data_IF_779475840056
#
_entry.id   IF_779475840056
#
_cell.length_a   1.000
_cell.length_b   1.000
_cell.length_c   1.000
_cell.angle_alpha   90.00
_cell.angle_beta   90.00
_cell.angle_gamma   90.00
#
_symmetry.space_group_name_H-M   'P 1'
#
loop_
_entity.id
_entity.type
_entity.pdbx_description
1 polymer ?
#
# COMPACT_ATOMS: atom_id res chain seq x y z
N UNK A 1 8.60 -28.50 -13.45
CA UNK A 1 8.10 -27.98 -12.51
C UNK A 1 8.62 -28.56 -11.17
N UNK A 2 9.23 -27.71 -10.69
CA UNK A 2 10.02 -27.88 -9.36
C UNK A 2 8.64 -28.08 -8.50
N UNK A 3 8.88 -29.60 -7.34
CA UNK A 3 7.55 -29.59 -6.55
C UNK A 3 7.95 -28.57 -5.37
N UNK A 4 6.89 -27.46 -4.77
CA UNK A 4 6.43 -26.54 -3.95
C UNK A 4 7.27 -26.92 -3.12
N UNK A 5 9.17 -26.85 -2.98
CA UNK A 5 9.55 -27.10 -1.94
C UNK A 5 8.96 -26.78 -0.85
N UNK A 6 8.78 -27.50 0.80
CA UNK A 6 8.63 -26.64 2.00
C UNK A 6 10.12 -25.55 1.91
N UNK A 7 9.83 -24.75 3.25
CA UNK A 7 10.82 -23.37 3.79
C UNK A 7 11.59 -24.06 4.28
N UNK A 8 13.11 -23.87 4.46
CA UNK A 8 14.21 -24.65 4.81
C UNK A 8 14.13 -24.25 6.17
N UNK A 9 13.50 -22.69 6.56
CA UNK A 9 13.12 -22.16 7.70
C UNK A 9 11.98 -22.15 8.21
N UNK A 10 11.64 -22.35 9.31
CA UNK A 10 10.79 -22.48 10.34
C UNK A 10 9.89 -21.47 10.16
N UNK A 11 8.56 -21.55 10.78
CA UNK A 11 7.83 -20.45 10.98
C UNK A 11 7.80 -18.77 11.45
N UNK A 12 8.50 -19.82 12.75
CA UNK A 12 8.95 -18.58 13.56
C UNK A 12 10.16 -18.29 13.33
N UNK A 13 11.19 -18.24 11.96
CA UNK A 13 11.88 -17.11 12.17
C UNK A 13 11.44 -16.31 11.30
N UNK A 14 10.29 -16.17 10.80
CA UNK A 14 9.40 -14.85 9.99
C UNK A 14 9.18 -14.08 10.73
N UNK A 15 9.72 -12.69 10.52
CA UNK A 15 9.57 -11.84 12.04
C UNK A 15 8.68 -10.42 10.98
N UNK A 16 8.92 -10.34 9.30
CA UNK A 16 7.88 -9.09 9.14
C UNK A 16 6.41 -9.96 8.00
N UNK A 17 5.70 -9.56 8.08
CA UNK A 17 4.25 -9.92 7.58
C UNK A 17 4.22 -8.82 7.06
N UNK A 18 3.70 -9.08 5.60
CA UNK A 18 3.47 -8.27 4.55
C UNK A 18 2.16 -8.83 3.66
N UNK A 19 1.08 -7.35 3.84
CA UNK A 19 -0.49 -7.91 2.99
C UNK A 19 -0.49 -7.09 1.62
N UNK A 20 -0.78 -8.18 0.89
CA UNK A 20 -1.54 -7.33 -0.42
C UNK A 20 -2.81 -7.45 -0.46
N UNK A 21 -4.08 -6.55 -1.01
CA UNK A 21 -5.41 -6.89 -1.11
C UNK A 21 -5.41 -6.92 -2.78
N UNK A 22 -4.77 -6.75 -4.23
CA UNK A 22 -4.76 -7.78 -5.03
C UNK A 22 -3.45 -8.97 -5.63
N UNK A 23 -3.99 -9.69 -6.46
CA UNK A 23 -2.94 -10.55 -7.12
C UNK A 23 -1.74 -9.72 -8.19
N UNK A 24 -1.98 -8.56 -8.38
CA UNK A 24 -1.00 -7.75 -8.93
C UNK A 24 -0.25 -7.16 -7.93
N UNK A 25 -0.81 -6.67 -7.16
CA UNK A 25 0.31 -6.48 -5.57
C UNK A 25 0.91 -7.65 -5.13
N UNK A 26 0.26 -8.80 -5.12
CA UNK A 26 1.10 -10.01 -4.72
C UNK A 26 2.18 -10.72 -5.56
N UNK A 27 1.92 -10.29 -6.88
CA UNK A 27 3.16 -10.58 -7.67
C UNK A 27 3.93 -9.23 -7.64
N UNK A 28 3.82 -7.84 -7.47
CA UNK A 28 5.01 -6.95 -7.41
C UNK A 28 5.54 -7.65 -5.98
N UNK A 29 5.04 -7.79 -5.18
CA UNK A 29 6.15 -7.75 -3.39
C UNK A 29 6.71 -9.03 -3.76
N UNK A 30 6.25 -10.85 -4.44
CA UNK A 30 7.22 -11.48 -4.87
C UNK A 30 8.23 -11.66 -6.05
N UNK A 31 8.14 -10.15 -6.27
CA UNK A 31 8.79 -9.66 -7.27
C UNK A 31 10.44 -9.44 -6.64
N UNK A 32 9.80 -8.35 -5.53
CA UNK A 32 10.93 -7.85 -4.57
C UNK A 32 11.55 -8.92 -3.82
N UNK A 33 11.02 -9.75 -3.99
CA UNK A 33 12.21 -10.90 -3.11
C UNK A 33 13.24 -11.03 -3.50
N UNK A 34 14.48 -10.91 -2.27
CA UNK A 34 15.72 -11.49 -3.23
C UNK A 34 15.64 -13.03 -3.43
N UNK A 35 15.22 -13.74 -2.34
CA UNK A 35 15.06 -15.91 -2.31
C UNK A 35 13.88 -15.74 -2.16
N UNK A 36 13.86 -16.71 -2.99
CA UNK A 36 11.95 -17.45 -2.51
C UNK A 36 12.46 -18.63 -1.41
N UNK A 37 11.78 -19.12 -0.35
CA UNK A 37 11.96 -19.83 0.50
C UNK A 37 10.44 -21.30 0.00
N UNK A 38 9.57 -21.04 -0.50
CA UNK A 38 8.70 -21.88 -0.59
C UNK A 38 7.66 -21.78 0.16
N UNK A 39 7.07 -23.14 0.31
CA UNK A 39 5.59 -23.36 1.21
C UNK A 39 6.21 -23.26 2.92
N UNK A 40 5.10 -22.89 3.62
CA UNK A 40 5.46 -22.71 5.03
C UNK A 40 5.98 -24.48 5.51
N UNK A 41 6.88 -23.99 6.42
CA UNK A 41 7.56 -25.63 6.76
C UNK A 41 6.53 -26.45 7.92
N UNK A 42 5.70 -26.22 8.55
CA UNK A 42 4.75 -26.18 9.12
C UNK A 42 3.27 -25.62 8.46
N UNK A 43 2.50 -26.58 8.46
CA UNK A 43 1.43 -26.36 7.84
C UNK A 43 0.40 -25.52 8.64
N UNK A 44 -0.35 -24.06 7.78
CA UNK A 44 -1.23 -23.61 8.51
C UNK A 44 -2.31 -24.47 9.13
N UNK A 45 -3.38 -24.13 9.94
CA UNK A 45 -4.17 -24.78 10.62
C UNK A 45 -5.38 -24.47 9.93
N UNK A 46 -6.11 -25.65 9.60
CA UNK A 46 -7.39 -25.75 9.29
C UNK A 46 -8.33 -24.40 8.31
N UNK A 47 -8.13 -23.53 9.95
CA UNK A 47 -8.94 -22.48 9.60
C UNK A 47 -8.25 -21.51 9.07
N UNK A 48 -6.94 -21.67 9.06
CA UNK A 48 -6.36 -20.80 8.12
C UNK A 48 -6.35 -20.69 6.76
N UNK A 49 -6.99 -19.49 5.90
CA UNK A 49 -7.60 -20.46 4.26
C UNK A 49 -6.27 -19.12 3.60
N UNK A 50 -5.35 -18.43 3.89
CA UNK A 50 -4.59 -17.74 3.65
C UNK A 50 -3.33 -18.80 2.27
N UNK A 51 -3.07 -18.51 1.38
CA UNK A 51 -2.11 -18.67 1.07
C UNK A 51 -0.41 -17.48 0.76
N UNK A 52 0.71 -18.78 1.58
CA UNK A 52 1.73 -17.76 1.72
C UNK A 52 3.04 -18.06 0.84
N UNK A 53 3.46 -16.54 0.19
CA UNK A 53 4.70 -16.84 -0.30
C UNK A 53 5.71 -16.12 0.98
N UNK A 54 6.82 -17.09 0.83
CA UNK A 54 7.91 -17.13 1.82
C UNK A 54 9.42 -16.48 1.45
N UNK A 55 10.04 -15.85 2.27
CA UNK A 55 11.21 -15.49 1.23
C UNK A 55 12.06 -14.24 2.37
N UNK A 56 13.21 -13.56 1.57
CA UNK A 56 14.01 -13.06 2.42
C UNK A 56 13.73 -11.33 1.64
N UNK A 57 13.92 -10.22 2.11
CA UNK A 57 14.41 -9.07 1.57
C UNK A 57 15.41 -8.08 2.75
N UNK A 58 16.36 -8.48 2.03
CA UNK A 58 17.37 -7.63 3.05
C UNK A 58 18.09 -8.60 4.10
N UNK A 59 18.12 -8.28 4.87
CA UNK A 59 18.71 -8.99 6.23
C UNK A 59 16.88 -9.82 6.97
N UNK A 60 15.74 -9.39 6.50
CA UNK A 60 14.68 -9.68 7.32
C UNK A 60 13.44 -11.25 6.24
N UNK A 61 13.37 -12.22 6.88
CA UNK A 61 12.59 -13.52 6.86
C UNK A 61 10.96 -12.81 6.08
N UNK A 62 10.39 -12.34 5.41
CA UNK A 62 9.23 -11.79 5.02
C UNK A 62 8.27 -13.07 4.68
N UNK A 63 7.25 -13.00 5.54
CA UNK A 63 6.28 -13.32 4.56
C UNK A 63 4.99 -12.57 3.93
N UNK A 64 4.72 -13.26 3.40
CA UNK A 64 3.69 -12.40 2.00
C UNK A 64 2.04 -13.01 2.09
N UNK A 65 0.87 -12.46 2.04
CA UNK A 65 -0.04 -12.85 1.59
C UNK A 65 -0.78 -11.89 0.81
N UNK A 66 -1.75 -12.63 0.14
CA UNK A 66 -2.76 -11.66 -0.61
C UNK A 66 -4.17 -12.15 -0.20
N UNK A 67 -4.89 -11.21 -0.30
CA UNK A 67 -6.62 -11.63 0.33
C UNK A 67 -7.14 -12.46 -0.91
N UNK A 68 -8.16 -12.92 -0.33
CA UNK A 68 -9.10 -13.88 -1.30
C UNK A 68 -9.26 -13.42 -2.61
N UNK A 69 -9.04 -13.94 -3.39
CA UNK A 69 -9.49 -13.22 -5.18
C UNK A 69 -11.30 -12.80 -4.95
N UNK A 70 -11.78 -11.81 -5.33
CA UNK A 70 -12.99 -11.03 -5.17
C UNK A 70 -13.32 -10.51 -3.92
N UNK A 71 -12.21 -10.56 -2.65
CA UNK A 71 -12.58 -10.06 -1.46
C UNK A 71 -11.74 -9.15 -0.77
N UNK A 72 -11.74 -8.14 -1.53
CA UNK A 72 -11.49 -6.48 -0.52
C UNK A 72 -12.12 -6.50 0.68
N UNK A 73 -10.97 -5.06 1.11
CA UNK A 73 -11.68 -4.77 1.85
C UNK A 73 -11.00 -4.72 3.49
N UNK A 74 -11.66 -4.02 4.90
CA UNK A 74 -11.06 -3.74 5.57
C UNK A 74 -11.55 -5.34 6.30
N UNK A 75 -12.73 -6.31 6.25
CA UNK A 75 -12.78 -7.28 7.11
C UNK A 75 -11.90 -8.45 6.53
N UNK A 76 -11.75 -8.55 5.07
CA UNK A 76 -10.95 -9.56 4.68
C UNK A 76 -9.21 -9.27 5.25
N UNK A 77 -8.63 -8.29 5.06
CA UNK A 77 -7.28 -7.49 5.50
C UNK A 77 -7.36 -8.06 6.88
N UNK A 78 -8.05 -8.01 7.81
CA UNK A 78 -8.26 -7.92 9.60
C UNK A 78 -8.17 -10.04 9.63
N UNK A 79 -8.74 -10.56 8.73
CA UNK A 79 -8.91 -12.08 8.61
C UNK A 79 -7.38 -12.76 8.40
N UNK A 80 -7.18 -12.12 7.28
CA UNK A 80 -5.87 -12.34 6.77
C UNK A 80 -4.89 -12.45 7.59
N UNK A 81 -4.79 -10.78 7.90
CA UNK A 81 -3.71 -10.74 9.51
C UNK A 81 -3.86 -11.51 10.41
N UNK A 82 -4.75 -11.53 10.95
CA UNK A 82 -5.00 -12.38 12.47
C UNK A 82 -4.38 -13.99 11.77
N UNK A 83 -5.08 -14.73 10.96
CA UNK A 83 -4.42 -16.07 10.15
C UNK A 83 -3.19 -16.19 10.13
N UNK A 84 -2.02 -15.03 9.46
CA UNK A 84 -1.27 -15.16 9.26
C UNK A 84 -0.12 -14.60 10.70
N UNK A 85 -0.23 -14.44 11.80
CA UNK A 85 -0.23 -13.92 12.60
C UNK A 85 -0.11 -15.56 13.54
N UNK A 86 -1.10 -16.27 13.83
CA UNK A 86 -1.33 -17.37 14.44
C UNK A 86 -0.14 -18.42 13.31
N UNK A 87 -0.28 -19.14 12.34
CA UNK A 87 0.67 -19.32 11.75
C UNK A 87 2.06 -19.03 11.54
N UNK A 88 2.62 -17.62 11.86
CA UNK A 88 3.99 -16.99 11.97
C UNK A 88 3.32 -16.34 13.36
N UNK A 89 3.85 -16.87 14.38
CA UNK A 89 3.79 -16.45 15.87
C UNK A 89 5.22 -15.28 16.11
N UNK A 90 6.40 -15.70 15.42
CA UNK A 90 7.33 -14.29 15.54
C UNK A 90 7.26 -12.85 14.97
N UNK A 91 6.28 -13.03 13.88
CA UNK A 91 6.35 -11.59 13.30
C UNK A 91 5.90 -10.21 14.51
N UNK A 92 7.06 -9.45 13.96
CA UNK A 92 7.11 -7.96 14.78
C UNK A 92 6.67 -6.97 14.16
N UNK A 93 7.02 -6.63 12.77
CA UNK A 93 6.25 -5.66 12.23
C UNK A 93 5.51 -6.13 11.30
N UNK A 94 4.59 -5.44 10.41
CA UNK A 94 3.76 -5.64 9.61
C UNK A 94 4.34 -4.56 8.28
N UNK A 95 3.68 -4.71 7.02
CA UNK A 95 3.40 -4.14 5.91
C UNK A 95 1.97 -4.10 5.06
N UNK A 96 1.31 -2.67 4.44
CA UNK A 96 0.27 -3.43 3.99
C UNK A 96 0.55 -2.53 2.86
N UNK A 97 1.08 -3.69 1.75
CA UNK A 97 1.57 -2.75 0.34
C UNK A 97 0.10 -2.98 -0.83
N UNK A 98 -0.01 -1.99 -1.44
CA UNK A 98 -0.96 -1.66 -2.36
C UNK A 98 -0.91 -0.89 -3.07
N UNK A 99 -2.02 -0.93 -3.98
CA UNK A 99 -2.52 0.42 -4.52
C UNK A 99 -3.42 1.14 -4.15
N UNK A 100 -3.41 2.59 -4.48
CA UNK A 100 -4.19 3.39 -3.79
C UNK A 100 -4.76 4.70 -4.71
N UNK A 101 -5.84 5.37 -4.12
CA UNK A 101 -6.14 6.41 -4.96
C UNK A 101 -5.73 8.12 -4.59
N UNK A 102 -5.00 8.47 -5.24
CA UNK A 102 -4.35 9.65 -4.57
C UNK A 102 -5.23 11.02 -4.95
N UNK A 103 -5.00 11.88 -4.04
CA UNK A 103 -5.86 12.86 -3.67
C UNK A 103 -4.88 14.23 -3.82
N UNK A 104 -4.81 14.81 -5.55
CA UNK A 104 -4.19 15.54 -5.85
C UNK A 104 -4.30 16.83 -5.30
N UNK A 105 -3.36 17.77 -4.57
CA UNK A 105 -3.42 19.25 -4.51
C UNK A 105 -2.27 20.19 -5.15
N UNK A 106 -3.02 20.43 -6.38
CA UNK A 106 -2.32 21.61 -7.28
C UNK A 106 -1.95 22.87 -7.01
N UNK A 107 -2.73 23.51 -5.42
CA UNK A 107 -2.58 24.43 -4.32
C UNK A 107 -1.90 25.00 -4.01
N UNK A 108 -1.34 23.32 -2.86
CA UNK A 108 -0.55 23.36 -2.13
C UNK A 108 0.71 22.91 -2.17
N UNK A 109 1.50 22.74 -3.25
CA UNK A 109 2.49 22.13 -3.45
C UNK A 109 2.48 20.63 -3.14
N UNK A 110 1.68 19.85 -3.48
CA UNK A 110 1.18 18.37 -3.31
C UNK A 110 0.03 17.94 -4.45
N UNK A 111 0.93 18.25 -5.70
CA UNK A 111 0.45 17.55 -6.27
C UNK A 111 0.86 15.89 -6.69
N UNK A 112 -0.15 15.02 -6.39
CA UNK A 112 -0.12 13.54 -6.14
C UNK A 112 -0.24 13.49 -7.47
N UNK A 113 0.93 12.14 -8.03
CA UNK A 113 0.34 11.47 -9.52
C UNK A 113 0.54 10.52 -9.53
N UNK A 114 -0.03 9.63 -10.48
CA UNK A 114 -0.10 8.55 -10.90
C UNK A 114 1.36 7.57 -10.90
N UNK A 115 1.80 6.82 -10.34
CA UNK A 115 2.54 5.92 -9.68
C UNK A 115 3.61 6.31 -9.04
N UNK A 116 3.20 7.83 -7.83
CA UNK A 116 3.58 8.07 -6.85
C UNK A 116 3.23 7.03 -5.81
N UNK A 117 4.22 7.31 -4.88
CA UNK A 117 3.64 6.62 -3.58
C UNK A 117 3.28 7.24 -2.83
N UNK A 118 2.13 6.65 -1.63
CA UNK A 118 1.82 7.56 -0.54
C UNK A 118 2.51 6.67 0.93
N UNK A 119 2.87 7.17 2.20
CA UNK A 119 2.58 6.62 3.14
C UNK A 119 2.51 6.90 4.28
N UNK A 120 1.49 5.99 4.68
CA UNK A 120 0.81 6.62 5.80
C UNK A 120 1.68 7.00 7.47
N UNK A 121 1.71 8.38 6.96
CA UNK A 121 2.22 8.88 8.14
C UNK A 121 2.35 10.26 8.49
N UNK A 122 1.69 10.79 9.10
CA UNK A 122 0.95 12.14 9.96
C UNK A 122 1.26 12.44 11.10
N UNK A 123 1.48 13.26 11.79
CA UNK A 123 1.84 13.64 13.32
C UNK A 123 0.81 13.81 13.84
N UNK A 124 -0.77 14.03 13.63
CA UNK A 124 -1.96 14.29 14.18
C UNK A 124 -2.71 12.94 14.29
N UNK A 125 -2.84 12.17 13.51
CA UNK A 125 -3.68 10.54 13.13
C UNK A 125 -2.96 9.62 13.02
N UNK A 126 -1.48 9.99 13.09
CA UNK A 126 -0.73 8.28 13.33
C UNK A 126 -0.66 8.02 11.80
N UNK A 127 -1.35 8.96 10.59
CA UNK A 127 -0.99 8.22 9.70
C UNK A 127 -2.18 7.31 8.68
N UNK A 128 -3.09 6.91 9.61
CA UNK A 128 -4.25 6.38 9.12
C UNK A 128 -5.51 6.67 9.55
N UNK A 129 -6.58 7.40 8.92
CA UNK A 129 -7.79 7.76 9.90
C UNK A 129 -8.80 6.52 9.40
N UNK A 130 -10.17 6.59 9.50
CA UNK A 130 -11.38 5.74 9.20
C UNK A 130 -12.09 7.17 8.87
N UNK A 131 -12.85 6.99 7.34
CA UNK A 131 -13.23 8.34 7.13
C UNK A 131 -15.16 8.39 6.64
N UNK A 132 -14.89 6.91 7.00
CA UNK A 132 -16.93 5.84 7.20
C UNK A 132 -16.92 5.77 8.31
N UNK A 133 -16.53 5.82 9.74
CA UNK A 133 -16.72 5.35 10.73
C UNK A 133 -17.09 6.32 12.09
N UNK A 134 -18.35 6.55 12.26
CA UNK A 134 -18.50 7.77 13.25
C UNK A 134 -20.22 7.41 13.32
N UNK A 135 -20.74 8.65 13.71
CA UNK A 135 -21.85 9.35 14.46
C UNK A 135 -22.42 9.95 13.30
N UNK A 136 -23.43 9.46 12.63
CA UNK A 136 -24.68 10.41 12.03
C UNK A 136 -25.56 11.44 13.05
N UNK A 137 -25.03 12.58 13.21
CA UNK A 137 -25.85 13.61 14.07
C UNK A 137 -27.09 13.69 13.73
N UNK A 138 -27.99 14.96 14.59
CA UNK A 138 -29.50 15.03 13.82
C UNK A 138 -29.36 15.73 12.82
N UNK A 139 -28.54 16.62 12.90
CA UNK A 139 -28.18 18.08 12.27
C UNK A 139 -27.78 17.45 10.40
N UNK A 140 -27.40 16.14 10.49
CA UNK A 140 -27.06 15.73 9.16
C UNK A 140 -25.29 15.61 9.34
N UNK A 141 -24.60 15.78 10.28
CA UNK A 141 -23.06 16.22 10.32
C UNK A 141 -22.93 14.76 10.83
N UNK A 142 -21.76 14.54 10.53
CA UNK A 142 -20.78 12.99 10.82
C UNK A 142 -19.66 13.77 11.53
N UNK A 143 -19.23 12.57 13.02
CA UNK A 143 -18.53 12.80 13.72
C UNK A 143 -17.48 11.37 13.66
N UNK A 144 -16.23 11.71 12.96
CA UNK A 144 -15.58 10.79 13.42
C UNK A 144 -15.18 10.02 14.60
N UNK A 145 -15.25 9.16 15.15
CA UNK A 145 -14.79 8.41 16.41
C UNK A 145 -13.50 7.25 16.33
N UNK A 146 -13.00 7.19 15.43
CA UNK A 146 -12.25 6.57 15.30
C UNK A 146 -10.53 6.92 15.73
N UNK A 147 -10.20 6.37 16.50
CA UNK A 147 -8.28 6.32 16.93
C UNK A 147 -7.67 4.90 16.21
N UNK A 148 -7.03 4.75 15.31
CA UNK A 148 -6.26 3.79 15.01
C UNK A 148 -4.39 4.32 15.60
N UNK A 149 -4.05 2.99 15.88
CA UNK A 149 -3.10 2.98 16.31
C UNK A 149 -1.50 3.52 14.95
N UNK A 150 -0.09 4.16 15.60
CA UNK A 150 0.51 4.54 14.66
C UNK A 150 1.29 3.10 14.22
N UNK A 151 2.00 3.35 13.40
CA UNK A 151 3.13 2.47 12.85
C UNK A 151 4.36 2.17 14.13
N UNK A 152 4.78 1.02 14.16
CA UNK A 152 5.82 1.19 15.08
C UNK A 152 7.31 1.48 15.28
N UNK A 153 7.57 2.30 16.29
CA UNK A 153 8.77 2.57 16.46
C UNK A 153 10.15 2.83 15.57
N UNK A 154 10.24 1.23 15.68
CA UNK A 154 10.84 0.47 14.83
C UNK A 154 11.01 1.26 12.59
N UNK A 155 9.90 0.97 12.71
CA UNK A 155 9.55 1.75 11.34
C UNK A 155 9.58 2.92 11.08
N UNK A 156 9.01 4.10 12.02
CA UNK A 156 9.08 5.09 12.13
C UNK A 156 10.36 5.53 12.23
N UNK A 157 11.65 5.05 12.79
CA UNK A 157 13.07 5.28 12.60
C UNK A 157 13.72 5.46 11.50
N UNK A 158 12.91 3.79 10.75
CA UNK A 158 13.58 3.69 9.19
C UNK A 158 12.51 5.07 8.38
N UNK A 159 11.47 5.25 8.81
CA UNK A 159 11.00 6.27 7.45
C UNK A 159 11.69 7.42 7.84
N UNK A 160 11.95 7.63 9.16
CA UNK A 160 12.78 9.14 9.40
C UNK A 160 14.26 8.96 8.26
N UNK A 161 14.52 7.77 8.31
CA UNK A 161 16.26 8.03 7.20
C UNK A 161 15.80 7.49 5.82
N UNK A 162 15.20 7.30 5.56
CA UNK A 162 15.01 6.86 4.08
C UNK A 162 14.71 8.61 3.74
N UNK A 163 13.77 8.57 4.55
CA UNK A 163 13.16 10.41 4.22
C UNK A 163 14.35 11.71 3.95
N UNK A 164 15.61 11.79 5.05
CA UNK A 164 16.46 11.69 5.08
C UNK A 164 17.36 11.70 3.97
N UNK A 165 17.43 10.39 3.53
CA UNK A 165 18.46 9.77 2.59
C UNK A 165 17.83 10.31 1.28
N UNK A 166 16.11 10.10 1.11
CA UNK A 166 15.56 10.93 0.05
C UNK A 166 15.85 12.76 -0.77
N UNK A 167 15.83 13.19 0.72
CA UNK A 167 16.45 14.66 0.56
C UNK A 167 18.14 14.75 -0.13
N UNK A 168 18.85 14.18 -0.16
CA UNK A 168 20.19 13.75 -0.66
C UNK A 168 20.31 13.06 -2.29
N UNK A 169 19.37 12.29 -1.79
CA UNK A 169 19.93 11.19 -3.05
C UNK A 169 18.51 10.48 -3.89
N UNK A 170 18.53 10.32 -5.42
CA UNK A 170 17.34 9.67 -5.33
C UNK A 170 16.95 8.41 -4.99
N UNK A 171 15.50 7.95 -5.26
CA UNK A 171 15.35 6.72 -4.45
C UNK A 171 15.51 5.59 -4.62
N UNK A 172 15.79 4.28 -4.25
CA UNK A 172 15.98 3.29 -5.27
C UNK A 172 14.76 2.07 -5.85
N UNK A 173 14.00 2.88 -5.70
CA UNK A 173 12.39 2.40 -6.47
C UNK A 173 12.23 2.47 -7.74
N UNK A 174 12.99 2.82 -8.54
CA UNK A 174 12.93 2.63 -10.13
C UNK A 174 14.55 1.12 -10.50
N UNK A 175 15.32 1.43 -9.44
CA UNK A 175 16.52 0.10 -9.55
C UNK A 175 15.68 -1.23 -9.14
N UNK A 176 15.21 -1.21 -7.81
CA UNK A 176 14.33 -2.24 -7.65
C UNK A 176 13.56 -2.70 -8.54
N UNK A 177 13.06 -2.05 -9.07
CA UNK A 177 12.00 -2.26 -10.52
C UNK A 177 12.39 -2.97 -11.59
N UNK A 178 13.48 -1.99 -11.90
CA UNK A 178 14.47 -2.87 -13.05
C UNK A 178 15.00 -4.55 -12.85
N UNK A 179 15.74 -4.62 -11.58
CA UNK A 179 15.89 -6.03 -10.78
C UNK A 179 14.77 -6.76 -11.32
N UNK A 180 13.20 -6.49 -10.75
CA UNK A 180 12.48 -6.92 -10.90
C UNK A 180 11.64 -7.53 -12.18
N UNK A 181 11.75 -6.62 -13.50
CA UNK A 181 11.54 -7.06 -14.97
C UNK A 181 12.85 -7.57 -15.67
N UNK A 182 13.78 -7.94 -14.99
CA UNK A 182 15.07 -8.50 -15.28
C UNK A 182 14.63 -9.80 -14.97
N UNK A 183 14.40 -10.06 -13.67
CA UNK A 183 14.16 -11.66 -12.98
C UNK A 183 13.12 -12.28 -13.53
N UNK A 184 11.82 -11.67 -13.43
CA UNK A 184 10.19 -11.58 -14.17
C UNK A 184 10.20 -10.78 -15.28
N UNK A 185 10.59 -11.37 -16.94
CA UNK A 185 10.69 -10.34 -17.50
C UNK A 185 9.14 -10.73 -18.14
N UNK A 186 8.42 -11.21 -17.97
CA UNK A 186 6.83 -11.20 -18.20
C UNK A 186 6.32 -10.07 -17.96
N UNK A 187 6.65 -9.50 -16.43
CA UNK A 187 6.10 -8.63 -16.06
C UNK A 187 6.37 -7.14 -16.67
N UNK A 188 7.62 -7.23 -17.73
CA UNK A 188 7.44 -5.80 -18.75
C UNK A 188 6.31 -5.82 -19.54
N UNK A 189 5.54 -7.36 -19.87
CA UNK A 189 4.46 -7.16 -21.09
C UNK A 189 3.26 -7.13 -20.58
N UNK A 190 3.30 -7.43 -18.99
CA UNK A 190 1.88 -7.06 -18.19
C UNK A 190 2.03 -5.69 -17.28
N UNK A 191 2.17 -4.78 -18.12
CA UNK A 191 2.06 -3.84 -17.49
C UNK A 191 2.65 -2.82 -16.29
N UNK A 192 4.26 -3.85 -15.78
CA UNK A 192 4.56 -3.38 -14.84
C UNK A 192 5.48 -2.17 -15.05
N UNK A 193 6.26 -1.62 -16.40
CA UNK A 193 6.54 -0.63 -17.07
C UNK A 193 6.13 0.50 -16.75
N UNK A 194 6.57 1.85 -16.68
CA UNK A 194 5.95 2.80 -16.18
C UNK A 194 5.04 3.36 -17.91
N UNK A 195 3.92 3.64 -17.47
CA UNK A 195 2.89 3.78 -18.43
C UNK A 195 2.70 4.79 -19.64
N UNK A 196 3.82 5.67 -18.86
CA UNK A 196 3.92 7.19 -19.42
C UNK A 196 3.13 8.43 -19.07
N UNK A 197 3.98 9.72 -19.33
CA UNK A 197 3.47 10.36 -19.16
C UNK A 197 1.75 11.27 -19.18
N UNK A 198 1.61 11.12 -20.76
CA UNK A 198 0.55 10.74 -21.65
C UNK A 198 -0.59 10.56 -20.59
N UNK A 199 -0.33 9.41 -19.98
CA UNK A 199 -1.27 8.33 -19.47
C UNK A 199 -1.88 9.12 -17.87
N UNK A 200 -1.32 9.69 -17.47
CA UNK A 200 -1.40 10.42 -15.91
C UNK A 200 -2.14 12.16 -16.67
N UNK A 201 -3.57 11.42 -16.14
CA UNK A 201 -4.40 12.67 -16.66
C UNK A 201 -5.48 13.48 -15.71
N UNK A 202 -5.45 14.34 -15.18
CA UNK A 202 -6.12 14.73 -13.57
C UNK A 202 -7.35 15.45 -14.59
N UNK A 203 -8.52 15.34 -14.67
CA UNK A 203 -9.58 16.40 -14.61
C UNK A 203 -10.30 16.86 -13.57
N UNK A 204 -10.99 17.97 -13.90
CA UNK A 204 -11.85 19.13 -13.20
C UNK A 204 -12.42 18.08 -12.44
N UNK A 205 -13.19 18.44 -11.70
CA UNK A 205 -14.23 17.51 -9.89
C UNK A 205 -15.67 17.39 -10.63
N UNK A 206 -15.81 18.67 -11.46
CA UNK A 206 -17.15 18.75 -12.62
C UNK A 206 -17.12 17.77 -13.62
N UNK A 207 -16.19 17.10 -14.09
CA UNK A 207 -16.00 16.51 -15.87
C UNK A 207 -16.07 15.31 -15.33
N UNK A 208 -17.30 14.31 -15.38
CA UNK A 208 -17.74 13.23 -15.66
C UNK A 208 -17.09 12.55 -16.83
N UNK A 209 -16.48 11.36 -16.71
CA UNK A 209 -16.32 10.34 -17.63
C UNK A 209 -17.88 9.45 -18.05
N UNK A 210 -17.24 9.14 -19.96
CA UNK A 210 -18.38 8.55 -20.48
C UNK A 210 -18.63 7.39 -19.55
N UNK A 211 -19.47 6.60 -19.31
CA UNK A 211 -19.73 5.04 -18.63
C UNK A 211 -19.35 3.98 -19.42
N UNK A 212 -19.45 4.68 -21.01
CA UNK A 212 -19.27 3.65 -21.87
C UNK A 212 -18.17 3.35 -22.80
N UNK A 213 -17.07 4.19 -22.27
CA UNK A 213 -15.89 4.55 -22.35
C UNK A 213 -14.97 3.76 -21.49
N UNK A 214 -14.11 2.83 -21.79
CA UNK A 214 -13.23 2.03 -21.11
C UNK A 214 -11.71 2.41 -20.63
N UNK A 215 -11.60 4.15 -21.13
CA UNK A 215 -10.31 4.41 -20.87
C UNK A 215 -10.70 6.38 -21.10
N UNK A 216 -9.54 7.03 -20.54
CA UNK A 216 -10.17 8.64 -20.73
C UNK A 216 -9.55 8.99 -22.38
N UNK A 217 -9.28 7.86 -23.47
CA UNK A 217 -8.53 8.36 -24.53
C UNK A 217 -9.69 9.26 -25.56
N UNK A 218 -10.53 9.20 -24.67
CA UNK A 218 -11.66 10.19 -25.92
C UNK A 218 -12.04 11.39 -24.95
N UNK A 219 -11.45 11.28 -23.76
CA UNK A 219 -12.08 12.34 -23.06
C UNK A 219 -11.10 13.89 -23.40
N UNK A 220 -11.96 15.24 -23.14
CA UNK A 220 -12.08 16.26 -23.46
C UNK A 220 -10.83 16.79 -22.73
N UNK A 221 -9.78 17.10 -23.73
CA UNK A 221 -8.52 17.24 -23.03
C UNK A 221 -8.70 19.30 -22.38
N UNK A 222 -10.04 19.59 -22.74
CA UNK A 222 -9.94 21.21 -22.06
C UNK A 222 -10.33 21.01 -20.69
N UNK A 223 -10.66 19.90 -20.42
CA UNK A 223 -11.62 19.81 -18.58
C UNK A 223 -10.13 18.94 -18.22
N UNK A 224 -9.21 19.02 -18.51
CA UNK A 224 -7.67 18.53 -17.84
C UNK A 224 -7.33 19.61 -17.03
N UNK A 225 -7.15 19.93 -15.90
CA UNK A 225 -6.28 20.51 -14.87
C UNK A 225 -4.67 20.44 -15.32
N UNK A 226 -4.60 21.81 -15.43
CA UNK A 226 -3.30 22.43 -16.02
C UNK A 226 -2.01 21.84 -14.29
N UNK A 227 -1.07 21.40 -14.40
CA UNK A 227 -0.23 21.00 -13.86
C UNK A 227 1.50 21.24 -14.24
N UNK A 228 2.07 21.70 -13.48
CA UNK A 228 3.41 22.54 -13.55
C UNK A 228 4.42 21.11 -14.37
N UNK A 229 5.15 20.98 -15.04
CA UNK A 229 6.12 20.15 -15.52
C UNK A 229 7.29 19.70 -13.69
N UNK A 230 7.04 18.54 -13.91
CA UNK A 230 8.47 17.78 -13.03
C UNK A 230 9.65 17.98 -13.46
N UNK A 231 10.59 17.93 -12.95
CA UNK A 231 11.95 18.05 -13.32
C UNK A 231 12.14 16.50 -14.08
N UNK A 232 11.99 15.58 -13.91
CA UNK A 232 11.31 14.01 -14.18
C UNK A 232 10.36 13.64 -14.54
N UNK A 233 10.79 12.15 -14.65
CA UNK A 233 9.58 11.08 -14.15
C UNK A 233 9.65 10.03 -13.38
N UNK A 234 10.26 10.57 -12.42
CA UNK A 234 10.53 9.04 -11.37
C UNK A 234 9.57 9.37 -10.51
N UNK A 235 8.61 8.52 -10.01
CA UNK A 235 7.53 8.61 -8.99
C UNK A 235 7.94 9.33 -7.57
N UNK A 236 7.57 10.28 -6.90
CA UNK A 236 7.49 10.73 -5.97
C UNK A 236 7.16 10.09 -4.86
N UNK A 237 7.84 10.15 -3.53
CA UNK A 237 7.39 9.41 -2.07
C UNK A 237 6.93 10.63 -1.67
N UNK A 238 5.37 10.78 -0.68
CA UNK A 238 4.82 11.35 -0.09
C UNK A 238 4.05 10.94 1.13
N UNK A 239 4.12 11.90 2.33
CA UNK A 239 4.45 11.42 3.53
C UNK A 239 2.49 12.14 4.11
N UNK A 240 1.96 11.39 4.60
CA UNK A 240 0.41 11.80 5.17
C UNK A 240 -0.45 11.06 5.75
N UNK A 241 -1.77 11.48 5.78
CA UNK A 241 -2.97 10.96 6.02
C UNK A 241 -3.39 10.10 5.16
N UNK A 242 -3.49 8.76 5.09
CA UNK A 242 -4.48 8.06 3.77
C UNK A 242 -5.53 7.42 5.15
N UNK A 243 -7.04 8.06 4.02
CA UNK A 243 -8.27 7.81 4.59
C UNK A 243 -8.74 6.30 3.94
N UNK A 244 -8.79 5.55 5.14
CA UNK A 244 -9.55 3.95 5.02
C UNK A 244 -11.32 3.51 5.11
N UNK A 245 -11.48 3.02 4.29
CA UNK A 245 -13.20 2.66 4.66
C UNK A 245 -13.67 1.88 3.83
N UNK A 246 -14.47 1.13 3.88
CA UNK A 246 -15.38 0.13 2.82
C UNK A 246 -15.72 0.65 1.93
N UNK A 247 -15.72 1.96 1.39
CA UNK A 247 -16.44 2.04 -0.23
C UNK A 247 -15.35 3.02 -0.84
N UNK A 248 -15.32 2.00 -2.15
CA UNK A 248 -14.41 2.48 -3.05
C UNK A 248 -14.99 3.70 -3.57
N UNK A 249 -14.09 4.94 -3.67
CA UNK A 249 -14.55 6.20 -4.11
C UNK A 249 -14.38 6.96 -5.46
N UNK A 250 -14.90 7.02 -5.99
CA UNK A 250 -15.10 7.35 -7.81
C UNK A 250 -15.38 8.40 -8.08
N UNK A 251 -16.10 9.05 -7.03
CA UNK A 251 -16.88 10.63 -7.23
C UNK A 251 -15.73 11.41 -6.71
N UNK A 252 -15.14 12.54 -7.40
CA UNK A 252 -13.77 13.65 -6.89
C UNK A 252 -15.11 14.45 -6.28
N UNK A 253 -16.43 14.88 -6.17
CA UNK A 253 -16.85 15.66 -4.67
C UNK A 253 -16.86 14.76 -3.48
N UNK A 254 -17.07 13.45 -3.19
CA UNK A 254 -16.72 12.87 -2.21
C UNK A 254 -14.98 12.86 -2.20
N UNK A 255 -14.06 12.84 -2.93
CA UNK A 255 -12.82 12.48 -2.46
C UNK A 255 -12.44 14.17 -2.37
N UNK A 256 -13.19 15.56 -2.37
CA UNK A 256 -12.70 16.67 -1.87
C UNK A 256 -13.29 16.61 -0.43
N UNK A 257 -14.69 16.44 -0.46
CA UNK A 257 -14.99 16.01 0.91
C UNK A 257 -14.38 15.40 1.94
N UNK A 258 -13.83 14.21 1.62
CA UNK A 258 -12.51 13.70 2.98
C UNK A 258 -11.49 14.29 2.67
N UNK A 259 -10.95 15.06 1.37
CA UNK A 259 -9.61 15.71 2.05
C UNK A 259 -9.88 16.81 2.52
N UNK A 260 -11.04 17.51 2.49
CA UNK A 260 -11.24 18.56 3.50
C UNK A 260 -11.40 18.56 5.16
N UNK A 261 -12.14 17.62 4.96
CA UNK A 261 -12.56 16.96 6.38
C UNK A 261 -11.47 16.37 7.25
N UNK A 262 -10.52 15.36 6.68
CA UNK A 262 -9.39 14.23 6.76
C UNK A 262 -8.02 15.03 6.69
N UNK A 263 -7.92 15.91 6.10
CA UNK A 263 -6.09 16.14 5.53
C UNK A 263 -5.97 15.21 4.87
N UNK A 264 -6.56 14.32 4.02
CA UNK A 264 -6.15 13.16 3.46
C UNK A 264 -5.43 13.15 1.89
N UNK A 265 -4.79 12.33 2.04
CA UNK A 265 -3.46 12.92 0.66
C UNK A 265 -3.94 11.06 -0.35
N UNK A 266 -4.58 10.03 0.47
CA UNK A 266 -4.39 8.93 -0.48
C UNK A 266 -5.92 8.12 0.33
N UNK A 267 -6.71 7.46 -0.54
CA UNK A 267 -7.42 6.55 -0.06
C UNK A 267 -7.10 5.13 -0.18
N UNK A 268 -7.77 4.33 0.65
CA UNK A 268 -7.82 2.47 0.80
C UNK A 268 -8.68 2.27 1.14
N UNK A 269 -9.12 0.60 1.35
CA UNK A 269 -10.10 -0.14 1.64
C UNK A 269 -9.55 -0.96 2.76
N UNK A 270 -8.08 -1.31 3.33
CA UNK A 270 -7.84 -2.22 4.56
C UNK A 270 -7.17 -1.64 5.41
N UNK A 271 -6.40 -0.66 5.53
CA UNK A 271 -5.99 -0.54 6.59
C UNK A 271 -6.17 -0.24 8.04
N UNK A 272 -7.67 0.42 7.90
CA UNK A 272 -8.44 0.57 9.18
C UNK A 272 -8.88 -0.84 9.74
N UNK A 273 -8.65 -2.30 9.38
CA UNK A 273 -8.83 -3.34 9.72
C UNK A 273 -7.69 -4.05 9.86
N UNK A 274 -6.64 -3.46 9.61
CA UNK A 274 -4.63 -4.04 10.21
C UNK A 274 -4.07 -2.41 11.77
N UNK A 275 -3.98 -1.33 11.09
CA UNK A 275 -4.20 -0.70 12.28
C UNK A 275 -3.76 -0.98 13.82
N UNK A 276 -5.03 -1.36 14.36
CA UNK A 276 -4.60 -1.69 15.79
C UNK A 276 -4.20 -3.11 16.00
N UNK A 277 -4.49 -3.92 14.91
CA UNK A 277 -4.37 -5.65 15.09
C UNK A 277 -3.09 -5.88 14.49
N UNK A 278 -2.15 -5.18 13.60
CA UNK A 278 -1.48 -5.81 13.01
C UNK A 278 -0.08 -4.62 13.03
N UNK A 279 0.57 -4.56 13.32
CA UNK A 279 1.62 -3.48 14.17
C UNK A 279 2.29 -2.86 12.72
N UNK A 280 1.56 -2.06 11.29
CA UNK A 280 2.20 -1.92 10.54
C UNK A 280 2.25 -0.12 9.81
N UNK A 281 2.89 -0.58 8.25
CA UNK A 281 3.01 1.00 8.11
C UNK A 281 2.20 0.61 6.99
N UNK A 282 1.17 1.71 5.80
CA UNK A 282 0.51 1.65 5.19
C UNK A 282 1.25 2.46 4.19
N UNK A 283 1.58 1.65 2.78
CA UNK A 283 2.35 2.06 1.57
C UNK A 283 1.22 1.95 0.42
N UNK A 284 0.87 3.08 -0.31
CA UNK A 284 0.06 2.92 -1.24
C UNK A 284 0.58 3.83 -2.45
N UNK A 285 0.82 2.36 -3.82
CA UNK A 285 1.30 3.06 -4.98
C UNK A 285 -0.06 3.80 -5.83
N UNK A 286 -0.33 5.07 -5.92
CA UNK A 286 -1.24 5.59 -6.72
C UNK A 286 -1.43 4.91 -7.86
N UNK A 287 -2.93 4.55 -8.32
CA UNK A 287 -3.32 4.06 -9.51
C UNK A 287 -4.09 4.58 -10.04
N UNK A 288 -5.28 5.84 -9.41
CA UNK A 288 -6.05 6.62 -9.90
C UNK A 288 -6.64 7.51 -9.27
N UNK A 289 -7.60 8.55 -9.28
CA UNK A 289 -7.63 9.70 -8.29
C UNK A 289 -9.00 9.96 -7.84
N UNK A 290 -9.46 8.69 -7.63
CA UNK A 290 -11.33 8.63 -6.90
C UNK A 290 -12.04 9.84 -7.68
N UNK A 291 -11.86 9.74 -8.82
CA UNK A 291 -12.77 9.55 -9.68
C UNK A 291 -14.01 8.87 -10.60
N UNK A 292 -14.77 9.51 -11.51
CA UNK A 292 -15.01 8.37 -12.71
C UNK A 292 -14.26 8.30 -13.58
N UNK A 293 -12.80 8.74 -13.98
CA UNK A 293 -12.22 8.41 -14.46
C UNK A 293 -10.77 7.14 -14.39
N UNK A 294 -11.50 6.56 -13.25
CA UNK A 294 -10.77 5.73 -12.66
C UNK A 294 -10.75 4.33 -14.00
N UNK A 295 -9.52 4.00 -14.15
CA UNK A 295 -9.28 2.61 -15.15
C UNK A 295 -7.97 1.97 -14.53
N UNK A 296 -7.39 0.88 -15.13
CA UNK A 296 -7.04 0.04 -14.51
C UNK A 296 -5.39 -0.11 -14.87
N UNK A 297 -4.96 1.02 -15.70
CA UNK A 297 -3.81 0.98 -16.69
C UNK A 297 -3.00 1.41 -15.88
N UNK A 298 -3.25 1.87 -14.74
CA UNK A 298 -1.62 2.30 -13.64
C UNK A 298 -1.61 0.87 -12.72
N UNK A 299 -2.41 0.48 -12.46
CA UNK A 299 -2.09 -0.60 -10.71
C UNK A 299 -0.80 -1.51 -11.34
N UNK A 300 -0.17 -2.23 -12.17
CA UNK A 300 0.92 -2.85 -12.11
C UNK A 300 1.82 -2.35 -11.83
N UNK A 301 2.10 -0.99 -12.49
CA UNK A 301 3.44 -0.34 -12.19
C UNK A 301 3.58 0.51 -10.53
N UNK A 302 2.08 1.00 -10.48
CA UNK A 302 1.88 1.61 -9.02
C UNK A 302 2.04 0.59 -7.70
N UNK A 303 1.75 -0.99 -7.78
CA UNK A 303 1.80 -1.82 -7.26
C UNK A 303 3.21 -2.25 -6.82
N UNK A 304 4.16 -2.01 -8.13
CA UNK A 304 5.50 -2.24 -8.19
C UNK A 304 6.03 -1.21 -7.30
N UNK A 305 5.47 0.35 -7.30
CA UNK A 305 6.54 1.43 -6.79
C UNK A 305 6.47 0.83 -5.53
N UNK A 306 4.88 1.02 -5.04
CA UNK A 306 4.64 0.39 -3.66
C UNK A 306 5.65 -0.17 -3.08
N UNK A 307 5.58 -1.94 -3.52
CA UNK A 307 6.43 -2.89 -3.51
C UNK A 307 7.88 -2.55 -3.37
N UNK A 308 8.89 -1.60 -4.32
CA UNK A 308 10.03 -0.91 -4.11
C UNK A 308 10.30 -0.39 -3.21
N UNK A 309 9.29 0.59 -2.80
CA UNK A 309 9.79 1.35 -1.67
C UNK A 309 9.08 0.34 -0.26
N UNK A 310 8.74 -0.54 -0.37
CA UNK A 310 8.42 -1.55 1.11
C UNK A 310 10.02 -2.17 0.83
N UNK A 311 10.63 -2.65 0.01
CA UNK A 311 12.00 -3.35 -0.21
C UNK A 311 12.77 -2.39 0.24
N UNK A 312 12.69 -1.36 0.27
CA UNK A 312 13.83 0.13 0.15
C UNK A 312 13.75 0.38 1.80
N UNK A 313 12.37 0.52 2.36
CA UNK A 313 12.15 0.79 3.72
C UNK A 313 13.15 -0.25 4.57
N UNK A 314 12.45 -1.57 3.93
CA UNK A 314 13.14 -2.73 5.08
C UNK A 314 14.82 -2.77 5.27
N UNK A 315 15.04 -2.46 3.82
CA UNK A 315 17.06 -1.71 4.77
C UNK A 315 17.30 -0.58 4.84
N UNK A 316 16.53 0.10 5.86
CA UNK A 316 16.61 0.99 6.67
C UNK A 316 15.98 0.65 8.02
N UNK A 317 15.03 -0.64 8.20
CA UNK A 317 15.10 -1.11 9.49
C UNK A 317 16.42 -1.65 9.91
N UNK A 318 16.33 -1.20 11.55
CA UNK A 318 17.71 -1.79 11.96
C UNK A 318 17.18 -3.26 12.89
N UNK A 319 18.14 -4.39 12.59
CA UNK A 319 17.86 -5.85 12.93
C UNK A 319 17.47 -5.13 14.88
N UNK A 320 18.49 -4.63 15.89
CA UNK A 320 18.32 -4.56 17.28
C UNK A 320 17.16 -3.60 17.00
N UNK A 321 16.37 -2.80 16.71
CA UNK A 321 15.08 -2.39 17.29
C UNK A 321 14.06 -3.10 16.65
N UNK A 322 14.16 -4.46 15.82
CA UNK A 322 12.91 -5.17 15.91
C UNK A 322 13.27 -6.32 17.14
N UNK A 323 14.03 -6.72 17.72
CA UNK A 323 13.88 -7.03 18.89
C UNK A 323 13.21 -6.32 19.60
N UNK A 324 13.27 -5.37 20.04
CA UNK A 324 12.62 -4.17 21.25
C UNK A 324 11.15 -4.30 20.61
N UNK A 325 10.64 -4.83 19.66
CA UNK A 325 8.90 -4.85 19.56
C UNK A 325 8.50 -5.90 20.14
N UNK A 326 7.35 -5.49 20.45
CA UNK A 326 6.19 -7.07 20.43
C UNK A 326 5.78 -7.46 19.54
N UNK A 327 5.56 -8.82 19.94
CA UNK A 327 5.58 -9.95 18.92
C UNK A 327 4.02 -9.43 18.27
N UNK A 328 3.70 -9.58 17.68
CA UNK A 328 2.54 -8.70 16.77
C UNK A 328 1.03 -9.84 17.83
N UNK A 329 1.48 -11.04 17.60
CA UNK A 329 0.69 -11.86 18.17
C UNK A 329 -0.14 -11.42 19.29
N UNK A 330 1.31 -11.01 20.41
CA UNK A 330 1.23 -10.66 21.89
C UNK A 330 0.73 -9.18 22.35
N UNK A 331 0.19 -8.32 20.71
CA UNK A 331 -0.65 -6.77 20.95
C UNK A 331 -1.87 -7.34 20.44
N UNK A 332 -2.45 -8.18 19.86
CA UNK A 332 -3.73 -8.92 19.65
C UNK A 332 -4.52 -9.29 21.16
N UNK A 333 -3.31 -9.88 22.31
CA UNK A 333 -3.86 -9.93 23.41
C UNK A 333 -4.11 -9.52 24.59
N UNK A 334 -3.71 -8.01 24.38
CA UNK A 334 -3.81 -6.49 24.85
C UNK A 334 -5.23 -6.12 24.42
N UNK A 335 -5.97 -6.14 23.74
CA UNK A 335 -7.03 -5.54 23.33
C UNK A 335 -8.20 -6.62 23.65
#
# INVERSE_FOLDING_TARGET
MAASQQSPFANEEYTVGWICALPTELAAAKGMMDTIHGRPQTAPADADHNTYVLGTIGKFKVVVTSLPLHHIGVCSATASAKEMLFTFPKIRIGLLVGIGAGIPDTTNERDIRLGDVVIGSDSAHGGVVVYDFGKKLADGSFQSISMLNQSPPSLKSALASIKAEHDMQESKMLSYLEEMLTKFPRMRKTGYTYPGKSHDRLFQPSYTHSKEAASCSECDASQEIYRLERLDNEPVVHYGTIASGNTMVTDASMRLQIQEKHSAICLDMEAAGLMNHFPCVVIRGISYYADSHKNDRWQPFAAAMAAAYAKELLGHVQHKSMDGELVSKDVLCQG
#
